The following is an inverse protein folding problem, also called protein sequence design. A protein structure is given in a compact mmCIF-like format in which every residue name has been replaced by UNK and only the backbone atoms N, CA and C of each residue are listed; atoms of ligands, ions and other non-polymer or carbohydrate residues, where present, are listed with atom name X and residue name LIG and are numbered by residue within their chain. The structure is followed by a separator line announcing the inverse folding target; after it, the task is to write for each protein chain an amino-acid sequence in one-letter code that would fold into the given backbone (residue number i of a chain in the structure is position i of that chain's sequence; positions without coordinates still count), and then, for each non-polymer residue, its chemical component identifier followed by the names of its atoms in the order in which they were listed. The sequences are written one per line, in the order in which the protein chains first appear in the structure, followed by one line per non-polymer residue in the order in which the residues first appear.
data_IF_672734327620
#
_entry.id   IF_672734327620
#
_cell.length_a   1.000
_cell.length_b   1.000
_cell.length_c   1.000
_cell.angle_alpha   90.00
_cell.angle_beta   90.00
_cell.angle_gamma   90.00
#
_symmetry.space_group_name_H-M   'P 1'
#
loop_
_entity.id
_entity.type
_entity.pdbx_description
1 polymer ?
#
# COMPACT_ATOMS: atom_id res chain seq x y z
N UNK A 1 60.01 20.83 17.35
CA UNK A 1 60.19 19.63 16.69
C UNK A 1 58.84 19.34 17.05
N UNK A 2 58.31 18.82 15.55
CA UNK A 2 57.26 18.45 15.36
C UNK A 2 56.38 17.37 15.62
N UNK A 3 55.33 17.15 16.15
CA UNK A 3 54.66 15.99 15.85
C UNK A 3 52.67 16.31 15.53
N UNK A 4 52.88 16.65 13.98
CA UNK A 4 51.46 16.83 13.55
C UNK A 4 50.55 15.54 14.04
N UNK A 5 49.60 15.27 14.57
CA UNK A 5 48.97 14.85 14.71
C UNK A 5 47.72 14.90 13.53
N UNK A 6 47.33 13.77 12.74
CA UNK A 6 46.43 13.85 11.75
C UNK A 6 45.68 13.18 12.13
N UNK A 7 44.54 13.61 12.55
CA UNK A 7 43.23 12.31 13.36
C UNK A 7 42.73 12.33 11.75
N UNK A 8 42.73 11.10 11.23
CA UNK A 8 41.68 10.40 10.18
C UNK A 8 40.66 9.79 10.31
N UNK A 9 39.41 10.65 10.52
CA UNK A 9 38.00 10.09 10.75
C UNK A 9 37.62 9.08 9.54
N UNK A 10 37.86 8.07 9.41
CA UNK A 10 37.53 7.09 8.38
C UNK A 10 36.00 6.65 8.99
N UNK A 11 34.98 7.80 7.91
CA UNK A 11 33.20 7.12 8.31
C UNK A 11 32.78 6.13 7.45
N UNK A 12 32.77 5.16 8.28
CA UNK A 12 32.09 4.29 7.58
C UNK A 12 30.67 4.47 6.86
N UNK A 13 30.39 4.58 5.86
CA UNK A 13 28.72 4.88 5.76
C UNK A 13 28.17 3.31 5.68
N UNK A 14 27.16 2.67 6.71
CA UNK A 14 26.96 1.52 6.29
C UNK A 14 25.22 1.87 5.86
N UNK A 15 25.73 1.87 4.46
CA UNK A 15 24.72 1.36 3.49
C UNK A 15 23.93 -0.09 3.91
N UNK A 16 23.02 0.17 4.97
CA UNK A 16 21.94 -1.26 5.21
C UNK A 16 21.05 -1.05 3.26
N UNK A 17 21.54 -1.75 3.01
CA UNK A 17 21.02 -1.69 1.43
C UNK A 17 19.01 -2.63 2.21
N UNK A 18 18.43 -2.06 2.46
CA UNK A 18 16.60 -2.63 2.24
C UNK A 18 16.55 -3.22 1.66
N UNK A 19 16.34 -4.27 1.50
CA UNK A 19 15.71 -5.11 0.03
C UNK A 19 13.52 -5.20 0.53
N UNK A 20 13.32 -4.24 -0.80
CA UNK A 20 11.99 -4.02 -0.15
C UNK A 20 11.10 -5.35 0.18
N UNK A 21 10.69 -6.18 0.70
CA UNK A 21 10.11 -7.22 1.70
C UNK A 21 8.85 -7.56 0.62
N UNK A 22 8.94 -8.57 -0.32
CA UNK A 22 7.61 -8.84 -0.52
C UNK A 22 6.16 -8.51 -0.23
N UNK A 23 5.48 -8.50 -1.16
CA UNK A 23 3.46 -8.47 -0.35
C UNK A 23 3.30 -9.28 0.49
N UNK A 24 3.91 -10.73 0.56
CA UNK A 24 3.59 -11.80 1.25
C UNK A 24 4.42 -11.84 2.78
N UNK A 25 5.37 -11.47 2.14
CA UNK A 25 6.28 -11.15 3.35
C UNK A 25 5.72 -9.76 4.21
N UNK A 26 5.99 -8.78 3.74
CA UNK A 26 5.52 -7.48 4.37
C UNK A 26 4.27 -8.57 5.60
N UNK A 27 2.71 -8.42 4.86
CA UNK A 27 1.89 -9.15 5.54
C UNK A 27 2.00 -10.10 6.60
N UNK A 28 3.42 -11.36 6.52
CA UNK A 28 3.67 -12.01 7.58
C UNK A 28 4.62 -11.71 8.52
N UNK A 29 5.07 -10.33 8.23
CA UNK A 29 6.19 -9.74 9.03
C UNK A 29 5.04 -8.54 9.95
N UNK A 30 3.89 -8.11 9.59
CA UNK A 30 2.68 -7.37 9.93
C UNK A 30 1.84 -8.68 11.00
N UNK A 31 1.71 -9.86 10.45
CA UNK A 31 0.94 -10.73 11.76
C UNK A 31 2.02 -10.67 13.21
N UNK A 32 3.42 -11.12 12.33
CA UNK A 32 4.04 -11.52 13.46
C UNK A 32 4.62 -9.81 14.76
N UNK A 33 4.48 -8.98 14.10
CA UNK A 33 4.57 -7.64 15.11
C UNK A 33 2.46 -7.93 16.09
N UNK A 34 1.83 -8.35 15.70
CA UNK A 34 0.54 -8.04 15.95
C UNK A 34 0.71 -9.50 16.89
N UNK A 35 1.46 -10.46 16.74
CA UNK A 35 1.50 -11.45 17.15
C UNK A 35 2.51 -11.64 18.90
N UNK A 36 3.34 -10.16 18.68
CA UNK A 36 4.28 -10.07 19.83
C UNK A 36 3.99 -9.40 20.99
N UNK A 37 2.70 -8.53 19.94
CA UNK A 37 1.76 -7.45 20.63
C UNK A 37 0.93 -8.42 21.48
N UNK A 38 -0.03 -9.26 20.79
CA UNK A 38 -1.22 -9.80 21.56
C UNK A 38 -0.65 -11.22 23.04
N UNK A 39 1.18 -11.49 22.47
CA UNK A 39 1.94 -11.66 23.75
C UNK A 39 2.17 -10.83 24.68
N UNK A 40 2.21 -9.30 24.68
CA UNK A 40 2.42 -8.64 25.76
C UNK A 40 1.14 -8.14 26.63
N UNK A 41 0.47 -8.58 25.95
CA UNK A 41 -1.17 -8.35 26.80
C UNK A 41 -2.03 -9.75 27.10
N UNK A 42 -1.11 -10.89 27.11
CA UNK A 42 -1.72 -11.92 27.33
C UNK A 42 -2.70 -12.80 26.68
N UNK A 43 -2.95 -12.50 25.39
CA UNK A 43 -4.29 -12.59 24.90
C UNK A 43 -4.17 -14.09 24.13
N UNK A 44 -4.25 -15.29 24.82
CA UNK A 44 -3.99 -16.37 23.74
C UNK A 44 -4.65 -16.86 23.00
N UNK A 45 -6.31 -16.12 22.70
CA UNK A 45 -7.18 -16.83 21.46
C UNK A 45 -6.95 -15.31 20.56
N UNK A 46 -6.35 -14.53 20.46
CA UNK A 46 -5.43 -13.21 19.53
C UNK A 46 -4.81 -14.23 18.87
N UNK A 47 -3.47 -14.72 19.47
CA UNK A 47 -2.22 -15.63 19.35
C UNK A 47 -2.75 -16.48 18.34
N UNK A 48 -3.54 -17.37 18.98
CA UNK A 48 -3.60 -18.74 18.21
C UNK A 48 -4.16 -18.43 16.72
N UNK A 49 -5.35 -17.31 16.62
CA UNK A 49 -5.54 -17.04 15.60
C UNK A 49 -5.02 -16.26 14.37
N UNK A 50 -3.67 -15.55 15.29
CA UNK A 50 -3.07 -15.09 14.37
C UNK A 50 -1.95 -15.72 13.42
N UNK A 51 -1.55 -17.02 14.73
CA UNK A 51 -0.45 -18.07 14.51
C UNK A 51 -0.99 -18.88 13.13
N UNK A 52 -2.29 -19.28 13.15
CA UNK A 52 -3.22 -19.68 12.35
C UNK A 52 -2.66 -19.01 11.07
N UNK A 53 -2.90 -17.70 10.96
CA UNK A 53 -3.11 -16.72 10.19
C UNK A 53 -1.80 -16.51 9.08
N UNK A 54 -1.11 -16.28 9.86
CA UNK A 54 0.57 -16.18 9.72
C UNK A 54 0.70 -17.64 8.77
N UNK A 55 0.06 -19.04 9.47
CA UNK A 55 0.64 -20.00 8.56
C UNK A 55 -0.03 -20.30 7.13
N UNK A 56 -1.09 -19.90 7.16
CA UNK A 56 -1.82 -19.88 5.47
C UNK A 56 -1.52 -18.76 5.18
N UNK A 57 -0.56 -17.43 4.96
CA UNK A 57 0.22 -16.62 4.82
C UNK A 57 1.44 -17.24 3.99
N UNK A 58 2.12 -17.94 4.77
CA UNK A 58 3.79 -18.94 5.05
C UNK A 58 3.44 -19.66 3.84
N UNK A 59 2.22 -20.14 3.58
CA UNK A 59 1.93 -22.04 2.74
C UNK A 59 1.14 -21.51 1.77
N UNK A 60 0.17 -20.15 1.56
CA UNK A 60 -1.11 -20.13 0.45
C UNK A 60 -0.62 -18.57 -0.47
N UNK A 61 0.37 -18.00 0.34
CA UNK A 61 0.04 -16.70 -0.10
C UNK A 61 1.39 -16.39 -1.69
N UNK A 62 1.05 -15.89 -2.45
CA UNK A 62 2.36 -15.48 -3.58
C UNK A 62 1.92 -14.69 -4.11
N UNK A 63 3.29 -13.68 -4.28
CA UNK A 63 3.33 -12.40 -4.57
C UNK A 63 3.09 -11.98 -5.85
N UNK A 64 2.50 -12.78 -6.74
CA UNK A 64 2.76 -12.92 -8.21
C UNK A 64 0.50 -12.55 -8.23
N UNK A 65 0.16 -13.29 -7.54
CA UNK A 65 -1.13 -13.33 -7.33
C UNK A 65 -1.72 -12.13 -6.44
N UNK A 66 -0.98 -11.39 -5.39
CA UNK A 66 -1.06 -10.06 -4.94
C UNK A 66 -1.43 -9.01 -6.02
N UNK A 67 -0.02 -9.02 -6.90
CA UNK A 67 0.39 -8.18 -7.52
C UNK A 67 -0.86 -7.42 -8.52
N UNK A 68 -1.32 -9.09 -9.13
CA UNK A 68 -1.88 -9.50 -10.05
C UNK A 68 -3.34 -9.03 -9.74
N UNK A 69 -3.78 -9.24 -8.63
CA UNK A 69 -5.02 -8.54 -7.85
C UNK A 69 -5.01 -7.23 -8.00
N UNK A 70 -3.71 -6.44 -7.55
CA UNK A 70 -3.84 -5.17 -7.68
C UNK A 70 -3.69 -4.15 -8.79
N UNK A 71 -3.16 -4.97 -9.78
CA UNK A 71 -3.18 -4.18 -10.96
C UNK A 71 -4.55 -4.53 -11.66
N UNK A 72 -5.44 -5.39 -11.49
CA UNK A 72 -6.59 -5.84 -11.71
C UNK A 72 -8.01 -4.83 -11.14
N UNK A 73 -7.26 -4.43 -9.73
CA UNK A 73 -8.30 -3.14 -9.11
C UNK A 73 -8.29 -1.83 -9.70
N UNK A 74 -6.65 -1.48 -10.28
CA UNK A 74 -6.39 -0.14 -10.71
C UNK A 74 -6.82 -0.28 -12.16
N UNK A 75 -6.94 -1.24 -13.12
CA UNK A 75 -7.56 -0.84 -14.07
C UNK A 75 -9.33 -0.81 -13.84
N UNK A 76 -9.82 -1.46 -13.01
CA UNK A 76 -11.21 -1.59 -12.73
C UNK A 76 -11.44 -0.29 -12.31
N UNK A 77 -10.87 0.82 -11.67
CA UNK A 77 -11.01 2.41 -10.89
C UNK A 77 -10.06 3.06 -12.27
N UNK A 78 -9.53 2.58 -13.19
CA UNK A 78 -9.37 3.97 -14.06
C UNK A 78 -10.83 3.29 -15.22
N UNK A 79 -10.84 2.40 -15.29
CA UNK A 79 -12.40 2.18 -16.25
C UNK A 79 -13.71 3.37 -15.71
N UNK A 80 -13.84 3.03 -13.92
CA UNK A 80 -14.67 3.79 -13.45
C UNK A 80 -14.18 5.22 -13.41
N UNK A 81 -12.84 5.82 -13.52
CA UNK A 81 -12.69 7.51 -13.47
C UNK A 81 -13.18 7.90 -15.01
N UNK A 82 -12.81 7.11 -16.33
CA UNK A 82 -13.11 7.24 -17.46
C UNK A 82 -14.66 6.93 -17.81
N UNK A 83 -15.40 6.18 -17.05
CA UNK A 83 -17.63 6.25 -16.92
C UNK A 83 -17.70 7.94 -16.43
N UNK A 84 -17.24 7.60 -15.43
CA UNK A 84 -17.47 9.03 -14.41
C UNK A 84 -17.02 10.90 -15.61
N UNK A 85 -16.07 10.72 -16.02
CA UNK A 85 -15.50 11.34 -17.72
C UNK A 85 -16.39 11.69 -18.34
N UNK A 86 -16.96 10.39 -18.96
CA UNK A 86 -18.07 10.84 -19.39
C UNK A 86 -20.00 11.00 -19.12
N UNK A 87 -19.61 10.16 -18.03
CA UNK A 87 -21.08 11.15 -17.56
C UNK A 87 -20.91 12.46 -17.12
N UNK A 88 -20.02 12.82 -16.64
CA UNK A 88 -19.82 14.30 -16.60
C UNK A 88 -19.95 15.20 -17.93
N UNK A 89 -19.07 14.50 -18.34
CA UNK A 89 -19.06 15.37 -20.06
C UNK A 89 -20.95 15.50 -20.62
N UNK A 90 -21.64 14.27 -20.78
CA UNK A 90 -22.87 14.61 -20.82
C UNK A 90 -24.04 15.47 -19.99
N UNK A 91 -23.64 15.42 -18.76
CA UNK A 91 -24.40 16.22 -17.78
C UNK A 91 -24.33 18.00 -18.37
N UNK A 92 -22.80 17.95 -19.13
CA UNK A 92 -22.57 18.97 -19.20
C UNK A 92 -23.18 19.85 -20.41
N UNK A 93 -23.25 18.79 -21.50
CA UNK A 93 -23.77 19.02 -22.69
C UNK A 93 -25.00 19.51 -22.34
N UNK A 94 -25.76 18.67 -21.29
CA UNK A 94 -27.23 19.08 -21.43
C UNK A 94 -27.48 20.08 -20.19
N UNK A 95 -26.67 21.30 -19.53
CA UNK A 95 -26.27 22.02 -18.75
C UNK A 95 -27.04 22.59 -17.95
N UNK A 96 -27.34 20.71 -16.79
CA UNK A 96 -28.11 20.70 -15.81
C UNK A 96 -27.03 21.12 -14.62
N UNK A 97 -26.70 22.28 -14.10
CA UNK A 97 -26.01 22.56 -13.28
C UNK A 97 -25.95 21.76 -11.87
N UNK A 98 -26.94 21.55 -10.99
CA UNK A 98 -27.04 20.55 -10.08
C UNK A 98 -26.51 18.97 -10.67
N UNK A 99 -26.80 18.43 -11.43
CA UNK A 99 -25.85 17.28 -12.17
C UNK A 99 -24.35 17.58 -12.44
N UNK A 100 -24.40 18.45 -13.09
CA UNK A 100 -22.84 18.86 -13.27
C UNK A 100 -21.91 19.22 -12.04
N UNK A 101 -22.73 19.85 -10.77
CA UNK A 101 -22.19 19.82 -9.66
C UNK A 101 -21.53 18.20 -8.76
N UNK A 102 -22.88 17.40 -8.84
CA UNK A 102 -22.82 16.30 -8.33
C UNK A 102 -21.65 15.05 -9.12
N UNK A 103 -21.88 15.16 -10.74
CA UNK A 103 -20.79 14.47 -11.68
C UNK A 103 -19.05 14.74 -11.07
N UNK A 104 -19.37 16.24 -10.92
CA UNK A 104 -17.59 16.72 -10.65
C UNK A 104 -17.05 15.88 -9.25
N UNK A 105 -17.75 15.88 -8.09
CA UNK A 105 -17.89 15.60 -6.45
C UNK A 105 -17.53 13.87 -7.24
N UNK A 106 -17.98 13.38 -7.60
CA UNK A 106 -17.84 11.77 -8.44
C UNK A 106 -17.12 11.57 -8.94
N UNK A 107 -16.76 12.31 -9.95
CA UNK A 107 -15.06 12.50 -10.65
C UNK A 107 -14.27 12.24 -9.76
N UNK A 108 -14.20 13.15 -9.19
CA UNK A 108 -13.00 13.74 -8.11
C UNK A 108 -12.84 12.59 -7.02
N UNK A 109 -13.93 12.15 -6.49
CA UNK A 109 -14.05 11.10 -4.93
C UNK A 109 -13.15 9.66 -5.63
N UNK A 110 -13.52 8.76 -7.41
CA UNK A 110 -12.89 8.04 -7.78
C UNK A 110 -11.19 8.41 -7.93
N UNK A 111 -11.12 9.51 -8.85
CA UNK A 111 -10.00 10.08 -8.83
C UNK A 111 -8.95 10.12 -7.65
N UNK A 112 -9.37 9.79 -6.84
CA UNK A 112 -8.33 10.45 -4.96
C UNK A 112 -8.69 8.80 -5.24
N UNK A 113 -9.70 7.85 -4.76
CA UNK A 113 -9.92 6.63 -4.81
C UNK A 113 -8.70 5.65 -5.73
N UNK A 114 -8.51 6.36 -6.92
CA UNK A 114 -7.56 5.54 -8.08
C UNK A 114 -6.11 5.78 -8.17
N UNK A 115 -5.82 7.82 -7.32
CA UNK A 115 -4.38 7.71 -7.20
C UNK A 115 -4.30 7.15 -5.73
N UNK A 116 -4.50 6.89 -4.97
CA UNK A 116 -4.99 6.27 -3.50
C UNK A 116 -4.19 4.78 -3.48
N UNK A 117 -4.97 3.97 -4.49
CA UNK A 117 -4.67 2.87 -4.82
C UNK A 117 -3.49 2.69 -5.68
N UNK A 118 -2.87 3.31 -6.42
CA UNK A 118 -2.14 3.68 -7.18
C UNK A 118 -0.20 3.88 -6.20
N UNK A 119 -1.04 4.52 -5.72
CA UNK A 119 0.72 4.69 -4.60
C UNK A 119 0.58 3.41 -3.56
N UNK A 120 0.06 2.30 -3.46
CA UNK A 120 0.19 1.14 -2.65
C UNK A 120 1.81 0.50 -3.46
N UNK A 121 2.70 0.42 -3.42
CA UNK A 121 3.95 0.13 -3.72
C UNK A 121 3.58 -1.33 -3.74
N UNK A 122 3.59 -2.42 -4.98
CA UNK A 122 3.36 -3.60 -4.75
C UNK A 122 4.67 -4.55 -5.97
#
# INVERSE_FOLDING_TARGET
MNYRTVLALALFSWNAAALAASPCEEKAQEIEKEIRYAEQHQNQGRIDGLKKALSQVRNNCRDGDVIAAHRQKVAEKEAEVAERRAELHEATQKGDADKIAKRRHKLAEAEQELKALKAQDY
#
